data_IF_863967517622
#
_entry.id   IF_863967517622
#
_cell.length_a   1.000
_cell.length_b   1.000
_cell.length_c   1.000
_cell.angle_alpha   90.00
_cell.angle_beta   90.00
_cell.angle_gamma   90.00
#
_symmetry.space_group_name_H-M   'P 1'
#
loop_
_entity.id
_entity.type
_entity.pdbx_description
1 polymer ?
#
# COMPACT_ATOMS: atom_id res chain seq x y z
N UNK A 1 30.03 14.10 8.75
CA UNK A 1 29.00 14.17 7.38
C UNK A 1 28.63 12.53 6.98
N UNK A 2 27.86 12.16 8.33
CA UNK A 2 27.03 10.95 8.30
C UNK A 2 25.35 11.67 8.91
N UNK A 3 25.78 12.25 10.06
CA UNK A 3 24.23 12.66 10.41
C UNK A 3 22.88 13.11 9.39
N UNK A 4 23.38 13.84 8.46
CA UNK A 4 22.49 14.48 7.37
C UNK A 4 21.85 13.06 6.34
N UNK A 5 22.89 12.30 6.08
CA UNK A 5 21.87 11.17 5.05
C UNK A 5 20.49 9.98 6.16
N UNK A 6 21.18 9.92 7.33
CA UNK A 6 20.28 9.09 8.23
C UNK A 6 18.56 9.52 8.63
N UNK A 7 18.42 10.70 8.38
CA UNK A 7 16.75 11.44 8.44
C UNK A 7 16.38 11.37 7.22
N UNK A 8 17.49 11.71 5.85
CA UNK A 8 16.68 11.82 4.63
C UNK A 8 16.21 10.34 4.70
N UNK A 9 17.01 8.94 4.78
CA UNK A 9 16.67 7.62 4.53
C UNK A 9 15.38 7.03 5.56
N UNK A 10 15.63 7.55 6.54
CA UNK A 10 14.57 7.74 7.37
C UNK A 10 12.98 8.02 6.60
N UNK A 11 13.29 8.98 6.42
CA UNK A 11 11.82 9.71 5.88
C UNK A 11 11.53 8.76 4.43
N UNK A 12 12.49 8.71 3.91
CA UNK A 12 11.73 7.27 2.23
C UNK A 12 11.62 6.64 2.75
N UNK A 13 12.67 5.63 3.84
CA UNK A 13 11.53 4.16 4.10
C UNK A 13 10.40 4.46 4.73
N UNK A 14 10.36 5.51 5.51
CA UNK A 14 8.44 6.13 6.51
C UNK A 14 7.73 6.37 5.03
N UNK A 15 7.47 6.77 4.15
CA UNK A 15 7.07 7.20 2.89
C UNK A 15 6.68 6.15 1.99
N UNK A 16 7.75 5.32 1.66
CA UNK A 16 7.34 4.06 1.06
C UNK A 16 6.55 2.82 1.68
N UNK A 17 7.04 3.04 3.42
CA UNK A 17 6.33 2.05 4.18
C UNK A 17 4.55 2.74 4.18
N UNK A 18 4.11 4.20 4.14
CA UNK A 18 2.78 4.87 4.20
C UNK A 18 2.00 4.71 2.74
N UNK A 19 2.90 4.95 1.76
CA UNK A 19 2.40 4.27 0.63
C UNK A 19 2.08 2.79 0.57
N UNK A 20 2.89 2.01 0.35
CA UNK A 20 2.48 0.83 0.46
C UNK A 20 1.14 0.60 1.94
N UNK A 21 1.15 0.84 3.21
CA UNK A 21 -0.07 0.38 3.41
C UNK A 21 -1.26 1.32 3.02
N UNK A 22 -1.09 2.50 2.73
CA UNK A 22 -2.39 3.13 1.84
C UNK A 22 -3.31 2.28 0.91
N UNK A 23 -1.85 2.19 0.35
CA UNK A 23 -2.60 1.26 -1.15
C UNK A 23 -3.11 0.11 -0.57
N UNK A 24 -2.19 -0.35 0.26
CA UNK A 24 -2.87 -1.80 0.62
C UNK A 24 -4.31 -1.82 0.73
N UNK A 25 -5.20 -1.02 2.24
CA UNK A 25 -6.11 -0.32 2.52
C UNK A 25 -6.95 0.00 1.54
N UNK A 26 -6.44 0.78 0.66
CA UNK A 26 -7.42 1.27 -0.59
C UNK A 26 -8.19 -0.41 -0.94
N UNK A 27 -6.77 -1.07 -1.66
CA UNK A 27 -7.33 -2.44 -1.79
C UNK A 27 -8.14 -2.87 -1.05
N UNK A 28 -7.81 -3.21 0.06
CA UNK A 28 -8.89 -4.04 0.79
C UNK A 28 -9.99 -3.48 0.57
N UNK A 29 -10.32 -1.81 1.21
CA UNK A 29 -11.74 -1.37 0.51
C UNK A 29 -12.47 -1.36 -0.63
N UNK A 30 -11.35 -1.89 -1.84
CA UNK A 30 -12.18 -2.20 -2.97
C UNK A 30 -13.01 -3.13 -2.70
N UNK A 31 -14.47 -3.23 -3.90
CA UNK A 31 -15.60 -4.08 -3.79
C UNK A 31 -15.15 -5.12 -4.48
N UNK A 32 -14.02 -5.52 -4.88
CA UNK A 32 -13.24 -6.67 -5.30
C UNK A 32 -13.25 -8.39 -4.56
N UNK A 33 -13.41 -8.08 -3.33
CA UNK A 33 -13.10 -9.21 -2.41
C UNK A 33 -14.90 -10.09 -2.69
N UNK A 34 -14.13 -11.13 -2.39
CA UNK A 34 -15.67 -12.49 -2.65
C UNK A 34 -16.13 -12.55 -1.30
N UNK A 35 -15.71 -11.64 -0.08
CA UNK A 35 -16.24 -11.60 0.87
C UNK A 35 -16.91 -10.05 1.28
N UNK A 36 -18.55 -10.03 1.76
CA UNK A 36 -18.66 -8.71 1.63
C UNK A 36 -18.58 -8.13 3.04
N UNK A 37 -17.62 -7.23 3.24
CA UNK A 37 -17.43 -6.42 4.29
C UNK A 37 -18.23 -5.35 4.40
N UNK A 38 -18.80 -4.93 5.17
CA UNK A 38 -20.23 -3.86 5.43
C UNK A 38 -19.65 -2.84 5.06
N UNK A 39 -20.99 -1.73 4.11
CA UNK A 39 -20.72 -0.70 3.54
C UNK A 39 -19.82 0.51 4.18
N UNK A 40 -19.96 0.52 5.54
CA UNK A 40 -19.38 1.21 6.65
C UNK A 40 -17.80 0.72 6.85
N UNK A 41 -17.41 -0.53 6.84
CA UNK A 41 -16.34 -0.93 7.18
C UNK A 41 -15.34 -0.39 5.69
N UNK A 42 -16.34 -0.50 4.61
CA UNK A 42 -15.17 -0.33 3.06
C UNK A 42 -14.80 1.48 3.38
N UNK A 43 -15.56 2.22 3.65
CA UNK A 43 -15.72 3.68 3.47
C UNK A 43 -14.60 3.83 4.44
N UNK A 44 -14.38 3.88 5.41
CA UNK A 44 -13.62 3.47 6.78
C UNK A 44 -12.13 3.19 6.47
N UNK A 45 -12.19 1.99 5.61
CA UNK A 45 -10.92 1.75 5.39
C UNK A 45 -10.24 2.10 4.06
N UNK A 46 -11.28 2.76 3.06
CA UNK A 46 -11.06 3.64 1.87
C UNK A 46 -10.53 4.66 2.48
N UNK A 47 -10.76 5.45 3.50
CA UNK A 47 -10.75 7.36 3.91
C UNK A 47 -9.22 6.90 4.44
N UNK A 48 -9.22 5.83 5.37
CA UNK A 48 -7.58 5.50 6.12
C UNK A 48 -6.84 4.97 5.22
N UNK A 49 -7.11 4.70 3.64
CA UNK A 49 -6.03 4.28 2.64
C UNK A 49 -5.64 5.39 2.13
N UNK A 50 -6.17 6.18 1.75
CA UNK A 50 -6.48 7.65 0.85
C UNK A 50 -5.40 8.57 2.25
N UNK A 51 -5.58 8.57 3.08
CA UNK A 51 -4.69 9.57 4.45
C UNK A 51 -3.25 8.98 4.21
N UNK A 52 -3.31 7.67 4.27
CA UNK A 52 -2.11 6.92 4.28
C UNK A 52 -1.30 7.41 3.00
N UNK A 53 -1.71 7.31 1.56
CA UNK A 53 -1.00 7.66 0.86
C UNK A 53 -0.83 9.07 0.92
N UNK A 54 -1.55 10.29 0.60
CA UNK A 54 -1.62 11.30 0.95
C UNK A 54 -0.27 11.45 2.35
N UNK A 55 -0.28 10.98 2.86
CA UNK A 55 0.86 11.57 4.07
C UNK A 55 2.19 10.55 3.73
N UNK A 56 2.25 9.38 2.47
CA UNK A 56 3.56 8.90 2.34
C UNK A 56 4.02 9.93 1.26
N UNK A 57 3.04 10.23 0.70
CA UNK A 57 3.06 11.26 -1.27
C UNK A 57 3.74 12.89 -0.23
N UNK A 58 3.86 12.46 0.73
CA UNK A 58 4.12 13.96 1.48
C UNK A 58 5.57 14.00 1.67
N UNK A 59 5.56 13.00 2.76
CA UNK A 59 7.18 11.93 3.01
C UNK A 59 7.98 12.04 2.22
N UNK A 60 7.48 11.39 0.54
CA UNK A 60 8.03 11.10 -0.05
C UNK A 60 8.75 12.31 -1.48
N UNK A 61 7.72 13.39 -1.41
CA UNK A 61 8.18 14.86 -1.74
C UNK A 61 9.29 15.38 -1.22
N UNK A 62 9.23 15.08 0.22
CA UNK A 62 9.92 15.84 1.40
C UNK A 62 11.47 15.48 0.82
N UNK A 63 11.83 14.34 0.85
CA UNK A 63 12.59 13.33 0.06
C UNK A 63 13.55 13.14 -0.68
N UNK A 64 12.61 13.02 -1.91
CA UNK A 64 12.69 13.01 -3.29
C UNK A 64 12.40 14.51 -4.00
N UNK A 65 13.08 14.42 -5.23
CA UNK A 65 12.48 15.12 -6.39
C UNK A 65 10.98 14.72 -6.95
N UNK A 66 9.81 15.72 -7.35
CA UNK A 66 9.09 15.78 -7.27
C UNK A 66 8.37 14.49 -8.79
N UNK A 67 9.20 14.75 -9.77
CA UNK A 67 9.09 13.33 -10.60
C UNK A 67 9.77 11.57 -10.25
N UNK A 68 10.29 11.79 -9.23
CA UNK A 68 11.20 9.95 -8.55
C UNK A 68 9.86 9.96 -7.29
N UNK A 69 9.07 10.76 -6.69
CA UNK A 69 8.22 10.93 -5.35
C UNK A 69 6.98 9.83 -6.26
N UNK A 70 6.38 10.48 -7.40
CA UNK A 70 5.37 10.37 -8.22
C UNK A 70 5.71 8.65 -8.54
N UNK A 71 7.06 8.54 -9.23
CA UNK A 71 7.34 7.49 -9.76
C UNK A 71 7.44 6.58 -8.82
N UNK A 72 7.84 6.73 -7.77
CA UNK A 72 7.61 5.62 -6.56
C UNK A 72 6.50 5.08 -6.41
N UNK A 73 5.58 6.42 -6.04
CA UNK A 73 4.33 6.08 -5.49
C UNK A 73 3.27 5.29 -6.51
N UNK A 74 3.13 5.42 -8.09
CA UNK A 74 2.84 4.47 -8.81
C UNK A 74 3.60 3.51 -9.05
N UNK A 75 4.75 3.04 -8.45
CA UNK A 75 5.23 1.47 -8.96
C UNK A 75 5.11 0.75 -7.64
N UNK A 76 5.26 1.87 -6.50
CA UNK A 76 4.14 1.13 -4.98
C UNK A 76 2.65 0.42 -4.97
N UNK A 77 1.75 1.62 -6.25
CA UNK A 77 0.02 1.16 -6.05
C UNK A 77 0.24 0.01 -7.01
N UNK A 78 1.08 -0.15 -8.33
CA UNK A 78 1.12 -1.23 -9.02
C UNK A 78 1.73 -2.44 -8.50
N UNK A 79 2.57 -1.88 -7.55
CA UNK A 79 2.96 -3.71 -6.68
C UNK A 79 1.97 -4.23 -5.69
N UNK A 80 1.37 -3.23 -5.04
CA UNK A 80 0.29 -3.45 -4.38
C UNK A 80 -1.04 -3.82 -4.58
N UNK A 81 -1.18 -3.39 -5.87
CA UNK A 81 -2.68 -4.01 -6.86
C UNK A 81 -1.83 -5.74 -7.29
N UNK A 82 -0.83 -5.67 -7.79
CA UNK A 82 -0.61 -6.72 -8.35
C UNK A 82 0.14 -7.89 -7.40
N UNK A 83 0.27 -7.36 -6.29
CA UNK A 83 0.27 -8.89 -5.36
C UNK A 83 -0.58 -9.16 -4.13
N UNK A 84 -1.23 -7.91 -4.12
CA UNK A 84 -2.56 -8.04 -3.28
C UNK A 84 -3.74 -9.06 -3.76
N UNK A 85 -4.07 -9.10 -5.25
CA UNK A 85 -5.04 -10.32 -5.34
C UNK A 85 -4.87 -11.62 -5.29
N UNK A 86 -2.79 -11.60 -5.64
CA UNK A 86 -2.16 -12.78 -5.35
C UNK A 86 -2.37 -13.59 -4.09
N UNK A 87 -1.71 -12.49 -3.40
CA UNK A 87 -1.71 -13.15 -1.33
C UNK A 87 -3.16 -13.70 -1.17
N UNK A 88 -4.04 -12.89 -1.62
CA UNK A 88 -5.53 -13.10 -1.43
C UNK A 88 -5.89 -14.30 -2.10
N UNK A 89 -5.91 -14.90 -3.09
CA UNK A 89 -6.08 -16.14 -3.88
C UNK A 89 -5.26 -17.11 -3.23
N UNK A 90 -3.87 -16.79 -3.14
CA UNK A 90 -3.42 -17.80 -2.17
C UNK A 90 -3.77 -18.28 -1.10
N UNK A 91 -4.59 -17.43 -0.19
CA UNK A 91 -5.60 -17.43 0.91
C UNK A 91 -6.32 -18.25 0.95
N UNK A 92 -7.28 -18.16 0.10
CA UNK A 92 -8.50 -18.41 -0.31
C UNK A 92 -8.21 -19.82 -0.71
N UNK A 93 -7.24 -19.89 -1.02
CA UNK A 93 -6.79 -21.71 -2.04
C UNK A 93 -7.21 -22.48 -0.59
N UNK A 94 -8.73 -23.40 -1.40
CA UNK A 94 -8.80 -24.41 0.34
C UNK A 94 -7.73 -25.18 -0.15
N UNK A 95 -7.14 -25.66 1.28
CA UNK A 95 -5.97 -26.51 1.18
C UNK A 95 -6.20 -28.19 1.44
N UNK A 96 -7.18 -28.24 0.20
CA UNK A 96 -8.18 -29.65 -0.18
C UNK A 96 -7.53 -30.33 -1.32
N UNK A 97 -7.22 -29.71 -2.57
CA UNK A 97 -6.72 -30.62 -3.81
C UNK A 97 -5.19 -30.71 -3.89
N UNK A 98 -4.22 -31.37 -3.00
CA UNK A 98 -3.22 -32.31 -3.12
C UNK A 98 -2.71 -33.50 -2.74
N UNK A 99 -4.06 -34.35 -2.99
CA UNK A 99 -4.34 -35.76 -2.64
C UNK A 99 -5.53 -36.16 -3.27
N UNK A 100 -5.72 -36.40 -4.33
CA UNK A 100 -6.62 -37.63 -5.47
C UNK A 100 -5.70 -38.23 -6.05
#
# INVERSE_FOLDING_TARGET
MTDMEIPAALLRAGGDGAVLAGALLLYLASPNRPRPAGPAGRRRLGRAGALGLVAGQGLLLAALGPAAAVFTAVTLAMLVWSVAPLLLAWWTRPQGEGAR
#
